data_IF_037531041706
#
_entry.id   IF_037531041706
#
_cell.length_a   1.000
_cell.length_b   1.000
_cell.length_c   1.000
_cell.angle_alpha   90.00
_cell.angle_beta   90.00
_cell.angle_gamma   90.00
#
_symmetry.space_group_name_H-M   'P 1'
#
loop_
_entity.id
_entity.type
_entity.pdbx_description
1 polymer ?
#
# COMPACT_ATOMS: atom_id res chain seq x y z
N UNK A 1 10.05 -16.89 1.60
CA UNK A 1 9.26 -17.23 2.49
C UNK A 1 8.34 -15.91 2.61
N UNK A 2 8.47 -14.60 2.47
CA UNK A 2 7.55 -13.71 2.64
C UNK A 2 6.04 -13.86 1.79
N UNK A 3 6.66 -14.32 0.59
CA UNK A 3 5.48 -14.45 -0.55
C UNK A 3 4.58 -15.86 -0.05
N UNK A 4 5.52 -16.84 0.47
CA UNK A 4 4.74 -17.90 1.00
C UNK A 4 3.39 -17.98 2.10
N UNK A 5 4.33 -17.22 2.97
CA UNK A 5 3.56 -16.50 4.05
C UNK A 5 2.42 -15.64 3.96
N UNK A 6 2.40 -14.57 2.91
CA UNK A 6 1.43 -14.06 2.23
C UNK A 6 0.23 -14.66 1.83
N UNK A 7 0.49 -15.56 1.10
CA UNK A 7 -0.32 -16.18 0.58
C UNK A 7 -0.60 -17.82 1.41
N UNK A 8 -0.25 -18.08 2.44
CA UNK A 8 -0.95 -18.73 3.89
C UNK A 8 -1.92 -17.93 3.77
N UNK A 9 -1.30 -16.79 4.51
CA UNK A 9 -2.27 -15.86 5.62
C UNK A 9 -3.61 -15.40 4.70
N UNK A 10 -3.62 -15.55 3.06
CA UNK A 10 -4.69 -14.82 2.71
C UNK A 10 -5.64 -16.23 2.32
N UNK A 11 -5.17 -17.32 2.35
CA UNK A 11 -5.66 -18.87 1.97
C UNK A 11 -6.48 -18.97 3.86
N UNK A 12 -5.74 -18.95 4.98
CA UNK A 12 -5.95 -18.88 6.44
C UNK A 12 -7.31 -17.79 6.86
N UNK A 13 -7.42 -16.64 6.14
CA UNK A 13 -8.38 -15.52 6.21
C UNK A 13 -9.56 -16.06 5.33
N UNK A 14 -9.20 -16.19 3.72
CA UNK A 14 -10.19 -16.90 3.34
C UNK A 14 -11.19 -18.25 3.89
N UNK A 15 -10.69 -18.93 4.32
CA UNK A 15 -11.30 -20.43 4.83
C UNK A 15 -11.94 -20.04 6.59
N UNK A 16 -10.96 -19.01 7.27
CA UNK A 16 -11.45 -19.26 8.72
C UNK A 16 -12.28 -18.11 9.46
N UNK A 17 -12.43 -16.98 8.56
CA UNK A 17 -12.91 -15.49 9.01
C UNK A 17 -13.62 -15.00 7.88
N UNK A 18 -14.62 -15.68 7.57
CA UNK A 18 -15.32 -15.40 6.84
C UNK A 18 -16.32 -14.04 7.78
N UNK A 19 -16.07 -12.57 6.33
CA UNK A 19 -16.66 -11.02 6.90
C UNK A 19 -16.11 -10.24 7.16
N UNK A 20 -14.29 -10.85 7.57
CA UNK A 20 -13.44 -9.61 7.93
C UNK A 20 -12.26 -9.42 6.84
N UNK A 21 -12.48 -9.01 5.10
CA UNK A 21 -11.68 -9.42 4.20
C UNK A 21 -11.09 -8.53 3.90
N UNK A 22 -10.97 -7.22 4.66
CA UNK A 22 -10.28 -5.84 4.68
C UNK A 22 -8.82 -6.33 5.42
N UNK A 23 -8.70 -7.22 5.69
CA UNK A 23 -7.59 -7.37 6.40
C UNK A 23 -6.43 -8.41 5.28
N UNK A 24 -6.93 -9.02 4.43
CA UNK A 24 -5.86 -9.66 3.80
C UNK A 24 -6.56 -9.18 1.99
N UNK A 25 -7.26 -8.36 1.35
CA UNK A 25 -7.31 -7.90 0.15
C UNK A 25 -5.58 -7.04 -0.53
N UNK A 26 -5.03 -6.53 0.75
CA UNK A 26 -3.94 -5.62 0.42
C UNK A 26 -3.16 -6.93 0.57
N UNK A 27 -2.87 -7.69 1.14
CA UNK A 27 -1.74 -8.65 1.35
C UNK A 27 -0.68 -9.05 0.52
N UNK A 28 -1.69 -9.24 -0.50
CA UNK A 28 -0.68 -9.67 -1.77
C UNK A 28 0.19 -8.59 -2.66
N UNK A 29 -0.02 -7.24 -2.33
CA UNK A 29 0.23 -6.20 -2.67
C UNK A 29 1.76 -5.77 -2.61
N UNK A 30 2.24 -6.54 -1.19
CA UNK A 30 3.43 -6.38 -0.45
C UNK A 30 4.59 -7.43 -1.11
N UNK A 31 4.22 -8.70 -1.03
CA UNK A 31 5.04 -9.39 -1.84
C UNK A 31 5.38 -9.19 -3.49
N UNK A 32 4.48 -8.57 -4.39
CA UNK A 32 4.33 -7.92 -5.64
C UNK A 32 5.33 -6.77 -5.37
N UNK A 33 5.53 -6.19 -4.38
CA UNK A 33 6.10 -4.93 -3.91
C UNK A 33 7.93 -5.20 -3.61
N UNK A 34 8.26 -6.35 -2.97
CA UNK A 34 9.46 -6.63 -2.62
C UNK A 34 9.97 -7.53 -4.31
N UNK A 35 9.53 -8.16 -4.72
CA UNK A 35 9.65 -8.76 -6.08
C UNK A 35 10.18 -7.81 -7.18
N UNK A 36 8.87 -6.39 -7.38
CA UNK A 36 9.39 -5.64 -7.89
C UNK A 36 10.30 -4.70 -7.51
N UNK A 37 11.40 -4.53 -6.39
CA UNK A 37 12.19 -3.96 -5.89
C UNK A 37 13.16 -4.92 -6.08
N UNK A 38 13.33 -6.41 -6.44
CA UNK A 38 14.38 -6.98 -6.38
C UNK A 38 14.68 -6.79 -8.19
N UNK A 39 13.52 -7.01 -9.01
CA UNK A 39 13.46 -7.23 -10.25
C UNK A 39 13.56 -5.66 -11.08
N UNK A 40 13.68 -4.77 -10.13
CA UNK A 40 13.75 -3.20 -10.40
C UNK A 40 15.12 -2.57 -11.60
N UNK A 41 15.77 -3.15 -10.96
CA UNK A 41 16.85 -2.46 -12.32
C UNK A 41 17.05 -3.11 -13.53
N UNK A 42 16.54 -5.07 -13.94
CA UNK A 42 16.05 -5.69 -15.36
C UNK A 42 14.89 -4.83 -15.54
N UNK A 43 14.09 -4.58 -14.82
CA UNK A 43 12.57 -3.71 -15.39
C UNK A 43 13.21 -2.36 -15.83
N UNK A 44 13.96 -1.51 -15.38
CA UNK A 44 14.00 -0.18 -15.64
C UNK A 44 14.87 -0.43 -17.04
N UNK A 45 16.37 -1.11 -16.99
CA UNK A 45 17.07 -1.55 -18.49
C UNK A 45 15.83 -1.87 -19.50
N UNK A 46 15.28 -2.67 -19.46
CA UNK A 46 14.51 -2.79 -20.64
C UNK A 46 13.31 -2.32 -20.51
N UNK A 47 12.70 -1.34 -19.88
CA UNK A 47 11.48 -0.43 -20.52
C UNK A 47 11.91 1.18 -20.57
N UNK A 48 13.23 1.47 -19.32
CA UNK A 48 13.30 3.03 -19.64
C UNK A 48 13.75 3.62 -21.03
N UNK A 49 14.62 2.51 -22.05
CA UNK A 49 15.31 3.12 -23.09
C UNK A 49 14.10 3.22 -24.19
N UNK A 50 13.27 2.53 -24.08
CA UNK A 50 12.36 2.68 -24.65
C UNK A 50 10.67 2.92 -24.49
N UNK A 51 10.32 4.26 -25.22
CA UNK A 51 9.02 5.33 -24.76
C UNK A 51 7.82 4.08 -24.97
N UNK A 52 8.08 3.48 -26.21
CA UNK A 52 6.89 2.47 -26.62
C UNK A 52 6.50 1.66 -25.93
N UNK A 53 7.73 0.67 -25.57
CA UNK A 53 7.50 -0.07 -24.68
C UNK A 53 7.37 -0.44 -23.33
N UNK A 54 7.15 1.07 -22.57
CA UNK A 54 6.96 1.42 -22.04
C UNK A 54 5.47 2.13 -21.49
N UNK A 55 5.23 2.74 -22.68
CA UNK A 55 3.56 3.23 -22.80
C UNK A 55 2.79 1.75 -23.09
N UNK A 56 3.33 0.69 -23.83
CA UNK A 56 3.14 -0.62 -24.30
C UNK A 56 2.56 -1.45 -22.73
N UNK A 57 3.04 -1.50 -22.38
CA UNK A 57 3.35 -2.20 -20.78
C UNK A 57 2.39 -1.36 -20.18
N UNK A 58 2.41 -0.17 -19.94
CA UNK A 58 1.43 0.67 -19.08
C UNK A 58 -0.13 0.64 -19.79
N UNK A 59 -0.02 1.08 -20.80
CA UNK A 59 -1.60 0.49 -21.57
C UNK A 59 -1.89 -0.21 -21.16
N UNK A 60 -1.35 -1.60 -21.43
CA UNK A 60 -1.81 -3.43 -21.50
C UNK A 60 -2.23 -3.21 -20.04
N UNK A 61 -0.99 -2.64 -19.02
CA UNK A 61 -1.47 -2.89 -17.27
C UNK A 61 -2.92 -2.08 -16.71
N UNK A 62 -3.24 -0.63 -17.46
CA UNK A 62 -4.01 0.26 -17.33
C UNK A 62 -5.89 -0.67 -17.76
N UNK A 63 -5.44 -1.27 -18.76
CA UNK A 63 -6.43 -2.40 -19.54
C UNK A 63 -6.95 -3.15 -18.87
N UNK A 64 -6.15 -4.12 -18.41
CA UNK A 64 -5.97 -4.84 -17.66
C UNK A 64 -6.70 -4.64 -16.20
N UNK A 65 -6.45 -3.62 -15.42
CA UNK A 65 -6.72 -3.14 -14.07
C UNK A 65 -8.56 -2.79 -14.51
N UNK A 66 -8.78 -2.61 -15.55
CA UNK A 66 -10.17 -1.52 -16.28
C UNK A 66 -10.92 -3.29 -16.27
N UNK A 67 -10.27 -3.94 -17.26
CA UNK A 67 -11.26 -5.50 -17.53
C UNK A 67 -11.62 -5.96 -16.08
N UNK A 68 -10.36 -5.82 -15.40
CA UNK A 68 -10.89 -6.74 -13.90
C UNK A 68 -12.06 -5.89 -12.67
N UNK A 69 -11.84 -4.69 -12.86
CA UNK A 69 -12.97 -4.18 -12.47
C UNK A 69 -14.55 -3.78 -12.85
N UNK A 70 -14.49 -4.57 -14.65
CA UNK A 70 -15.49 -4.58 -14.71
C UNK A 70 -16.02 -5.83 -14.58
N UNK A 71 -14.89 -6.91 -14.26
CA UNK A 71 -15.45 -7.76 -14.50
C UNK A 71 -16.11 -8.63 -12.45
N UNK A 72 -15.14 -7.71 -11.77
CA UNK A 72 -15.70 -7.61 -10.20
C UNK A 72 -17.07 -6.96 -10.30
N UNK A 73 -17.37 -6.01 -11.11
CA UNK A 73 -19.42 -5.63 -10.73
C UNK A 73 -19.75 -6.61 -11.54
N UNK A 74 -19.73 -7.72 -12.46
CA UNK A 74 -20.45 -8.37 -13.34
C UNK A 74 -20.27 -9.51 -12.53
N UNK A 75 -19.44 -10.07 -11.62
CA UNK A 75 -19.24 -11.11 -10.70
C UNK A 75 -19.72 -10.98 -8.77
N UNK A 76 -20.46 -9.74 -9.25
CA UNK A 76 -21.19 -9.41 -7.92
C UNK A 76 -20.17 -9.11 -6.87
N UNK A 77 -19.08 -8.98 -7.32
CA UNK A 77 -17.77 -8.13 -6.15
C UNK A 77 -17.08 -9.50 -5.73
N UNK A 78 -16.73 -10.21 -6.48
CA UNK A 78 -16.02 -11.47 -6.39
C UNK A 78 -14.67 -11.27 -5.93
N UNK A 79 -14.05 -11.55 -4.68
CA UNK A 79 -13.08 -11.17 -3.63
C UNK A 79 -11.45 -11.49 -4.33
N UNK A 80 -11.58 -12.55 -5.12
CA UNK A 80 -10.15 -13.40 -6.16
C UNK A 80 -10.40 -12.13 -6.79
N UNK A 81 -10.79 -11.59 -7.78
CA UNK A 81 -11.06 -10.58 -9.21
C UNK A 81 -10.64 -9.27 -8.38
N UNK A 82 -11.31 -8.88 -6.65
CA UNK A 82 -10.69 -7.90 -6.08
C UNK A 82 -9.28 -7.52 -5.71
N UNK A 83 -8.47 -8.87 -5.61
CA UNK A 83 -7.01 -8.90 -4.94
C UNK A 83 -6.25 -9.10 -6.71
N UNK A 84 -6.62 -9.43 -7.41
CA UNK A 84 -6.10 -9.35 -8.97
C UNK A 84 -6.14 -7.69 -9.48
N UNK A 85 -7.27 -7.11 -9.13
CA UNK A 85 -7.64 -5.36 -9.37
C UNK A 85 -6.82 -5.11 -8.57
N UNK A 86 -6.21 -5.06 -7.18
CA UNK A 86 -5.52 -4.33 -6.34
C UNK A 86 -4.02 -4.42 -7.04
N UNK A 87 -3.67 -5.97 -7.31
CA UNK A 87 -2.46 -6.07 -7.91
C UNK A 87 -2.20 -5.41 -9.41
N UNK A 88 -2.78 -5.11 -10.33
CA UNK A 88 -2.71 -4.56 -11.61
C UNK A 88 -2.96 -2.85 -10.55
N UNK A 89 -3.66 -2.66 -10.25
CA UNK A 89 -3.11 -1.35 -10.09
C UNK A 89 -2.09 -0.53 -8.93
N UNK A 90 -1.65 -1.81 -8.09
CA UNK A 90 0.01 -1.49 -7.54
C UNK A 90 0.99 -1.15 -8.76
N UNK A 91 0.81 -2.04 -10.03
CA UNK A 91 1.62 -2.49 -10.93
C UNK A 91 1.36 -1.16 -11.97
N UNK A 92 0.12 -0.71 -12.25
CA UNK A 92 0.25 0.96 -12.91
C UNK A 92 0.77 2.15 -12.49
N UNK A 93 0.66 1.86 -11.37
CA UNK A 93 1.25 2.88 -10.32
C UNK A 93 3.17 3.11 -10.08
N UNK A 94 3.09 1.81 -10.04
CA UNK A 94 4.75 1.41 -10.04
C UNK A 94 5.38 1.67 -11.28
N UNK A 95 4.79 1.33 -12.66
CA UNK A 95 4.88 1.44 -14.17
C UNK A 95 4.54 3.40 -14.46
N UNK A 96 4.04 3.91 -13.77
CA UNK A 96 3.83 5.11 -14.08
C UNK A 96 4.79 6.17 -13.39
N UNK A 97 5.34 5.66 -12.16
CA UNK A 97 6.49 6.05 -11.53
C UNK A 97 7.94 5.87 -12.15
N UNK A 98 8.14 4.81 -12.97
CA UNK A 98 9.31 5.02 -13.59
C UNK A 98 10.05 6.01 -14.51
N UNK A 99 8.99 7.23 -15.20
CA UNK A 99 9.30 8.16 -15.88
C UNK A 99 8.95 9.54 -15.42
N UNK A 100 7.67 9.23 -14.36
CA UNK A 100 6.92 10.71 -13.52
C UNK A 100 7.79 10.78 -12.16
N UNK A 101 8.79 11.36 -12.50
CA UNK A 101 9.68 12.29 -11.01
C UNK A 101 8.76 12.93 -10.55
N UNK A 102 7.79 12.60 -9.81
CA UNK A 102 7.13 13.60 -8.93
C UNK A 102 7.77 14.35 -7.62
N UNK A 103 8.66 14.93 -7.84
CA UNK A 103 9.62 15.59 -7.00
C UNK A 103 9.15 16.79 -6.15
N UNK A 104 7.73 16.73 -5.33
CA UNK A 104 7.07 17.31 -4.67
C UNK A 104 7.45 16.46 -3.03
N UNK A 105 8.12 17.68 -2.26
CA UNK A 105 8.45 17.80 -0.57
C UNK A 105 7.06 17.34 0.22
N UNK A 106 5.94 17.79 -0.05
CA UNK A 106 5.15 17.30 0.39
C UNK A 106 4.77 15.36 0.27
N UNK A 107 4.69 15.21 -0.74
CA UNK A 107 5.26 13.59 -1.29
C UNK A 107 6.18 12.81 -0.76
N UNK A 108 7.17 13.20 -0.70
CA UNK A 108 8.45 12.59 -0.29
C UNK A 108 8.17 13.11 1.64
N UNK A 109 7.49 14.13 2.19
CA UNK A 109 7.08 13.81 3.23
C UNK A 109 6.47 12.51 3.66
N UNK A 110 5.52 12.27 2.81
CA UNK A 110 4.29 11.37 3.15
C UNK A 110 5.01 10.14 2.94
N UNK A 111 6.21 9.70 1.75
CA UNK A 111 6.58 8.82 1.50
C UNK A 111 7.00 7.87 3.08
N UNK A 112 8.27 9.10 3.77
CA UNK A 112 8.64 8.63 4.42
C UNK A 112 8.14 8.11 5.78
N UNK A 113 6.84 8.72 5.86
CA UNK A 113 5.59 8.39 7.14
C UNK A 113 4.91 7.03 6.75
N UNK A 114 4.86 6.75 5.51
CA UNK A 114 3.83 5.88 4.56
C UNK A 114 3.27 4.41 5.85
N UNK A 115 4.45 4.17 6.30
CA UNK A 115 4.67 3.02 7.21
C UNK A 115 3.97 3.17 8.64
N UNK A 116 4.14 4.16 9.62
CA UNK A 116 3.41 5.00 10.76
C UNK A 116 2.19 5.46 10.16
N UNK A 117 2.02 5.51 8.84
CA UNK A 117 0.18 5.94 8.67
C UNK A 117 -0.36 4.80 8.43
N UNK A 118 0.28 3.95 7.82
CA UNK A 118 -0.44 2.46 7.52
C UNK A 118 -0.71 2.02 8.47
N UNK A 119 -0.23 2.12 9.75
CA UNK A 119 -0.31 1.11 11.02
C UNK A 119 -1.50 1.71 11.85
N UNK A 120 -0.90 3.20 11.84
CA UNK A 120 -1.68 3.74 12.78
C UNK A 120 -3.40 4.48 12.48
N UNK A 121 -3.19 4.82 11.46
CA UNK A 121 -4.62 4.90 10.84
C UNK A 121 -6.01 4.05 11.11
N UNK A 122 -5.50 2.91 11.90
CA UNK A 122 -6.82 2.39 12.19
C UNK A 122 -7.27 3.27 13.80
N UNK A 123 -5.86 3.46 14.42
CA UNK A 123 -6.60 4.13 15.77
C UNK A 123 -7.78 5.06 15.52
N UNK A 124 -7.38 6.31 14.73
CA UNK A 124 -8.55 7.31 14.88
C UNK A 124 -9.42 6.76 14.51
N UNK A 125 -9.71 6.19 13.65
CA UNK A 125 -10.80 5.00 13.28
C UNK A 125 -11.64 4.59 14.02
N UNK A 126 -11.12 3.63 14.91
CA UNK A 126 -11.59 3.21 16.14
C UNK A 126 -12.27 4.36 16.93
N UNK A 127 -11.14 4.96 17.56
CA UNK A 127 -11.95 5.74 18.21
C UNK A 127 -12.60 7.45 17.99
N UNK A 128 -12.64 7.36 16.48
CA UNK A 128 -13.91 8.42 16.21
C UNK A 128 -15.18 7.63 15.99
N UNK A 129 -15.07 6.57 15.85
CA UNK A 129 -16.20 5.40 15.62
C UNK A 129 -17.45 5.55 16.64
N UNK A 130 -16.57 5.32 17.53
CA UNK A 130 -17.14 5.23 19.16
C UNK A 130 -17.37 6.62 19.40
N UNK A 131 -17.06 7.40 19.58
CA UNK A 131 -17.90 8.81 19.62
C UNK A 131 -18.52 9.19 18.46
N UNK A 132 -19.16 8.38 17.28
CA UNK A 132 -20.22 8.85 16.73
C UNK A 132 -20.41 9.60 15.60
N UNK A 133 -19.07 9.99 15.40
CA UNK A 133 -18.39 11.18 14.22
C UNK A 133 -19.43 9.87 12.44
N UNK A 134 -19.73 8.50 12.76
CA UNK A 134 -19.71 8.33 11.54
C UNK A 134 -20.86 8.20 10.85
N UNK A 135 -21.43 9.10 11.63
CA UNK A 135 -22.88 9.77 10.66
C UNK A 135 -22.59 11.22 9.73
N UNK A 136 -21.17 11.57 9.93
CA UNK A 136 -20.26 12.55 8.98
C UNK A 136 -19.61 12.42 8.02
N UNK A 137 -19.87 11.82 6.89
CA UNK A 137 -18.53 10.68 6.35
C UNK A 137 -17.21 11.48 5.70
N UNK A 138 -17.84 13.00 5.63
CA UNK A 138 -16.67 13.77 5.24
C UNK A 138 -15.81 14.04 6.25
N UNK A 139 -16.50 14.70 7.27
CA UNK A 139 -15.78 15.42 8.46
C UNK A 139 -15.27 14.01 9.92
N UNK A 140 -15.58 13.05 9.47
CA UNK A 140 -14.90 11.88 9.74
C UNK A 140 -13.61 11.29 9.32
N UNK A 141 -13.27 11.15 7.75
CA UNK A 141 -12.16 10.86 6.93
C UNK A 141 -11.17 12.13 6.97
N UNK A 142 -11.83 13.37 7.44
CA UNK A 142 -10.78 14.32 7.16
C UNK A 142 -9.93 13.97 8.49
N UNK A 143 -10.59 14.24 10.07
CA UNK A 143 -10.42 13.58 11.42
C UNK A 143 -9.77 13.20 11.59
N UNK A 144 -9.92 11.34 10.98
CA UNK A 144 -9.10 10.32 11.11
C UNK A 144 -7.85 10.25 10.61
N UNK A 145 -7.89 11.27 9.16
CA UNK A 145 -6.52 11.40 8.33
C UNK A 145 -5.69 12.49 8.74
N UNK A 146 -6.54 13.40 9.67
CA UNK A 146 -5.60 14.68 10.02
C UNK A 146 -4.81 13.96 11.61
N UNK A 147 -5.34 13.12 12.60
CA UNK A 147 -5.30 12.51 13.71
C UNK A 147 -4.00 11.30 13.12
N UNK A 148 -4.07 10.86 12.30
CA UNK A 148 -3.15 9.68 11.60
C UNK A 148 -1.83 10.33 11.24
N UNK A 149 -2.18 11.59 10.51
CA UNK A 149 -0.58 12.39 10.31
C UNK A 149 0.31 13.05 11.64
N UNK A 150 -0.51 13.30 12.62
CA UNK A 150 0.14 13.53 13.99
C UNK A 150 0.86 12.36 14.76
N UNK A 151 -0.14 11.43 14.63
CA UNK A 151 0.69 10.07 15.24
C UNK A 151 2.02 9.35 14.37
N UNK A 152 1.83 9.69 12.96
CA UNK A 152 2.92 9.23 12.01
C UNK A 152 4.26 9.76 12.60
N UNK A 153 4.15 11.36 12.75
CA UNK A 153 4.99 12.05 13.09
C UNK A 153 5.39 11.92 14.29
N UNK A 154 4.39 11.64 15.28
CA UNK A 154 5.49 11.53 16.60
C UNK A 154 5.72 10.09 16.59
N UNK A 155 5.18 8.80 15.66
CA UNK A 155 5.95 7.65 15.58
C UNK A 155 7.08 7.68 14.96
N UNK A 156 7.71 8.20 13.75
CA UNK A 156 8.58 8.51 13.53
C UNK A 156 9.91 9.09 14.45
N UNK A 157 9.30 10.10 15.16
CA UNK A 157 10.31 10.99 16.02
C UNK A 157 10.84 9.95 17.26
N UNK A 158 10.00 8.91 17.47
CA UNK A 158 10.08 8.10 18.83
C UNK A 158 11.30 6.95 17.87
N UNK A 159 10.93 6.70 16.70
CA UNK A 159 11.65 5.44 16.13
C UNK A 159 13.29 5.66 15.96
N UNK A 160 13.00 7.19 15.17
CA UNK A 160 14.42 8.00 14.89
C UNK A 160 15.25 8.18 16.80
N UNK A 161 14.75 8.45 17.72
CA UNK A 161 15.26 8.66 18.90
C UNK A 161 15.76 7.19 19.44
N UNK A 162 14.86 6.12 19.45
CA UNK A 162 15.24 4.62 19.78
C UNK A 162 16.37 3.95 18.62
N UNK A 163 16.41 4.00 17.48
CA UNK A 163 17.54 4.02 16.53
C UNK A 163 18.33 4.62 17.09
N UNK A 164 18.55 5.41 17.61
CA UNK A 164 20.07 6.83 17.95
C UNK A 164 20.46 6.02 19.78
N UNK A 165 19.22 5.73 20.47
CA UNK A 165 20.17 5.25 21.52
C UNK A 165 20.59 3.61 20.92
N UNK A 166 19.78 2.84 20.50
CA UNK A 166 20.44 1.26 20.42
C UNK A 166 21.75 1.40 19.32
N UNK A 167 22.33 2.33 18.85
CA UNK A 167 23.03 2.82 17.80
C UNK A 167 24.37 2.93 18.61
N UNK A 168 23.98 3.99 20.26
CA UNK A 168 25.11 4.14 20.99
C UNK A 168 25.17 3.16 22.15
N UNK A 169 23.98 1.77 22.25
CA UNK A 169 24.44 0.79 23.29
C UNK A 169 25.38 0.01 22.34
N UNK A 170 25.10 0.08 21.18
CA UNK A 170 26.11 -1.13 20.33
C UNK A 170 27.48 -0.47 20.04
N UNK A 171 27.90 0.48 20.46
CA UNK A 171 29.48 1.36 20.08
C UNK A 171 29.70 1.15 21.86
N UNK A 172 29.07 0.32 22.51
CA UNK A 172 29.33 0.88 23.76
C UNK A 172 30.19 -0.94 24.52
N UNK A 173 29.72 -1.39 23.73
CA UNK A 173 29.86 -3.24 23.75
C UNK A 173 30.95 -3.68 22.36
#
# INVERSE_FOLDING_TARGET
>A
ITTVLSVGLVVFFYYFREGQYWWYDTVMCYPLGMWYAIAKPHIDKALLPSFAKWFACTAVSVAAFIALRELRFSMNGSRTVFIFEALMFALVIALASMRISIDNPILCWFGKRVFGIYILQRIPMIVLSYFGLNGKPFLFSAACFAITIVLAEFFERMTDKLDVALKLSKKSS
#
